data_IF_315686116015
#
_entry.id   IF_315686116015
#
_cell.length_a   1.000
_cell.length_b   1.000
_cell.length_c   1.000
_cell.angle_alpha   90.00
_cell.angle_beta   90.00
_cell.angle_gamma   90.00
#
_symmetry.space_group_name_H-M   'P 1'
#
loop_
_entity.id
_entity.type
_entity.pdbx_description
1 polymer ?
#
# COMPACT_ATOMS: atom_id res chain seq x y z
N UNK A 1 -29.95 -30.53 16.88
CA UNK A 1 -28.94 -30.65 16.45
C UNK A 1 -28.27 -29.75 16.18
N UNK A 2 -27.61 -29.18 17.66
CA UNK A 2 -26.80 -27.72 17.60
C UNK A 2 -26.08 -28.07 16.54
N UNK A 3 -25.98 -27.00 15.90
CA UNK A 3 -25.04 -26.12 14.41
C UNK A 3 -24.59 -25.11 15.01
N UNK A 4 -23.00 -25.27 15.06
CA UNK A 4 -21.65 -24.36 15.35
C UNK A 4 -21.13 -23.85 14.02
N UNK A 5 -20.88 -22.60 13.88
CA UNK A 5 -20.26 -22.02 13.11
C UNK A 5 -19.27 -21.08 13.50
N UNK A 6 -17.74 -20.86 13.02
CA UNK A 6 -16.61 -20.06 12.93
C UNK A 6 -16.21 -20.08 12.09
N UNK A 7 -15.05 -18.73 12.14
CA UNK A 7 -14.55 -18.00 10.69
C UNK A 7 -13.24 -17.58 11.36
N UNK A 8 -12.36 -18.35 10.60
CA UNK A 8 -10.67 -17.44 10.15
C UNK A 8 -10.04 -17.56 9.14
N UNK A 9 -8.88 -16.95 9.32
CA UNK A 9 -7.61 -17.33 8.03
C UNK A 9 -7.48 -18.85 7.81
N UNK A 10 -6.73 -19.06 9.09
CA UNK A 10 -6.38 -20.89 9.76
C UNK A 10 -4.81 -20.81 8.56
N UNK A 11 -4.29 -19.72 8.48
CA UNK A 11 -2.67 -19.53 7.89
C UNK A 11 -1.77 -20.15 8.93
N UNK A 12 -0.89 -20.85 8.66
CA UNK A 12 0.34 -21.80 8.94
C UNK A 12 -0.33 -22.31 10.30
N UNK A 13 -1.18 -23.45 9.62
CA UNK A 13 -2.64 -23.97 10.34
C UNK A 13 -1.47 -24.66 12.30
N UNK A 14 -1.85 -24.26 13.31
CA UNK A 14 -1.19 -24.33 14.70
C UNK A 14 -1.98 -24.76 16.07
N UNK A 15 -1.51 -25.10 16.66
CA UNK A 15 -1.92 -25.50 17.70
C UNK A 15 -3.13 -24.67 18.75
N UNK A 16 -2.94 -23.32 18.59
CA UNK A 16 -4.24 -22.53 18.83
C UNK A 16 -5.34 -22.76 17.90
N UNK A 17 -5.40 -22.57 16.28
CA UNK A 17 -6.05 -22.82 15.73
C UNK A 17 -7.07 -24.22 15.82
N UNK A 18 -6.26 -25.27 16.11
CA UNK A 18 -7.02 -26.78 16.60
C UNK A 18 -7.51 -26.46 17.91
N UNK A 19 -7.10 -25.98 19.45
CA UNK A 19 -8.09 -26.11 20.13
C UNK A 19 -9.29 -24.63 20.11
N UNK A 20 -9.02 -24.10 18.81
CA UNK A 20 -10.23 -23.13 18.91
C UNK A 20 -11.28 -23.88 18.29
N UNK A 21 -10.88 -25.00 17.55
CA UNK A 21 -11.57 -25.67 16.33
C UNK A 21 -11.74 -26.48 17.34
N UNK A 22 -11.62 -27.32 18.33
CA UNK A 22 -11.78 -28.38 19.43
C UNK A 22 -12.84 -28.08 20.37
N UNK A 23 -12.75 -26.90 20.15
CA UNK A 23 -13.71 -25.99 21.53
C UNK A 23 -15.07 -25.61 20.79
N UNK A 24 -15.29 -25.23 19.63
CA UNK A 24 -15.93 -24.95 18.97
C UNK A 24 -17.11 -25.81 18.84
N UNK A 25 -16.34 -27.21 18.27
CA UNK A 25 -16.95 -28.70 18.20
C UNK A 25 -17.41 -29.18 19.35
N UNK A 26 -16.69 -28.77 20.71
CA UNK A 26 -17.72 -29.27 21.55
C UNK A 26 -19.06 -28.25 21.99
N UNK A 27 -19.16 -27.09 21.68
CA UNK A 27 -20.63 -26.55 21.79
C UNK A 27 -21.76 -26.43 21.29
N UNK A 28 -20.90 -28.20 20.21
CA UNK A 28 -22.72 -28.52 19.35
C UNK A 28 -22.23 -30.00 18.55
N UNK A 29 -23.61 -30.15 17.92
CA UNK A 29 -23.37 -31.67 17.24
C UNK A 29 -22.83 -31.55 15.85
N UNK A 30 -22.49 -30.11 15.42
CA UNK A 30 -21.81 -30.27 13.67
C UNK A 30 -21.46 -28.84 13.98
N UNK A 31 -20.05 -28.79 13.43
CA UNK A 31 -19.47 -27.77 13.34
C UNK A 31 -18.81 -27.08 11.87
N UNK A 32 -19.83 -25.85 11.71
CA UNK A 32 -19.22 -25.00 10.44
C UNK A 32 -17.82 -24.32 10.43
N UNK A 33 -17.16 -24.50 9.56
CA UNK A 33 -15.52 -23.75 9.44
C UNK A 33 -15.48 -22.87 8.18
N UNK A 34 -15.92 -21.72 8.52
CA UNK A 34 -15.76 -20.42 7.42
C UNK A 34 -14.33 -19.94 7.16
N UNK A 35 -13.70 -20.36 6.20
CA UNK A 35 -12.16 -19.83 5.89
C UNK A 35 -11.88 -18.31 5.09
N UNK A 36 -11.50 -17.50 5.52
CA UNK A 36 -11.66 -16.31 4.36
C UNK A 36 -10.74 -16.63 3.53
N UNK A 37 -11.57 -15.91 2.38
CA UNK A 37 -10.88 -16.02 1.14
C UNK A 37 -9.54 -14.83 0.95
N UNK A 38 -8.34 -14.89 0.15
CA UNK A 38 -7.49 -14.29 0.10
C UNK A 38 -7.52 -13.00 -0.65
N UNK A 39 -8.84 -12.56 -0.96
CA UNK A 39 -9.17 -11.54 -1.15
C UNK A 39 -9.60 -10.39 0.01
N UNK A 40 -10.66 -11.29 0.91
CA UNK A 40 -11.09 -10.78 1.92
C UNK A 40 -10.02 -10.10 3.05
N UNK A 41 -8.78 -11.08 3.29
CA UNK A 41 -8.18 -10.96 3.94
C UNK A 41 -7.01 -10.09 3.92
N UNK A 42 -7.16 -10.07 2.51
CA UNK A 42 -5.97 -8.24 1.63
C UNK A 42 -7.27 -7.05 2.02
N UNK A 43 -8.52 -7.02 1.88
CA UNK A 43 -9.05 -6.16 2.76
C UNK A 43 -9.05 -5.27 3.81
N UNK A 44 -8.95 -6.91 4.51
CA UNK A 44 -8.97 -5.99 5.93
C UNK A 44 -7.27 -5.86 6.03
N UNK A 45 -6.35 -6.13 5.50
CA UNK A 45 -5.17 -5.39 5.36
C UNK A 45 -4.21 -6.62 6.13
N UNK A 46 -4.97 -8.22 5.65
CA UNK A 46 -3.80 -9.23 6.43
C UNK A 46 -3.17 -9.55 4.90
N UNK A 47 -1.96 -8.94 4.55
CA UNK A 47 -1.66 -8.84 3.55
C UNK A 47 -0.57 -9.89 3.79
N UNK A 48 -0.17 -10.33 4.31
CA UNK A 48 0.73 -11.79 4.68
C UNK A 48 0.45 -12.93 4.89
N UNK A 49 -0.81 -13.41 4.13
CA UNK A 49 -0.89 -14.56 4.04
C UNK A 49 -0.19 -15.85 3.32
N UNK A 50 0.37 -17.20 3.65
CA UNK A 50 1.57 -17.88 3.16
C UNK A 50 0.71 -18.84 2.16
N UNK A 51 0.22 -19.55 2.65
CA UNK A 51 -1.13 -20.21 2.16
C UNK A 51 -2.29 -20.38 1.01
N UNK A 52 -2.34 -20.79 0.21
CA UNK A 52 -3.25 -20.39 -0.97
C UNK A 52 -4.30 -21.06 0.38
N UNK A 53 -5.79 -20.11 -0.19
CA UNK A 53 -7.19 -20.85 0.06
C UNK A 53 -7.03 -22.57 0.31
N UNK A 54 -6.74 -22.87 -0.91
CA UNK A 54 -7.22 -24.60 -1.07
C UNK A 54 -6.20 -25.26 0.34
N UNK A 55 -4.65 -24.69 0.10
CA UNK A 55 -4.01 -25.05 1.71
C UNK A 55 -4.60 -24.91 2.92
N UNK A 56 -5.53 -23.94 2.66
CA UNK A 56 -5.54 -23.48 4.28
C UNK A 56 -7.09 -24.76 4.49
N UNK A 57 -7.42 -24.12 3.59
CA UNK A 57 -9.08 -25.58 3.43
C UNK A 57 -8.31 -27.02 3.73
N UNK A 58 -7.74 -27.55 2.68
CA UNK A 58 -6.96 -28.85 3.24
C UNK A 58 -6.37 -29.00 4.76
N UNK A 59 -5.61 -27.86 4.83
CA UNK A 59 -5.55 -27.56 6.50
C UNK A 59 -6.35 -28.15 7.65
N UNK A 60 -7.19 -27.23 7.14
CA UNK A 60 -8.86 -27.67 8.10
C UNK A 60 -9.63 -28.83 7.85
N UNK A 61 -9.67 -29.18 6.72
CA UNK A 61 -10.60 -30.56 6.52
C UNK A 61 -9.55 -31.64 7.26
N UNK A 62 -8.19 -31.86 7.14
CA UNK A 62 -6.85 -32.87 8.13
C UNK A 62 -7.26 -32.98 9.24
N UNK A 63 -7.93 -32.02 9.98
CA UNK A 63 -7.84 -31.50 11.63
C UNK A 63 -8.94 -32.80 11.94
N UNK A 64 -9.68 -32.82 10.83
CA UNK A 64 -10.99 -34.07 11.24
C UNK A 64 -12.02 -33.13 12.10
N UNK A 65 -12.11 -32.61 12.28
CA UNK A 65 -13.29 -31.08 13.15
C UNK A 65 -14.00 -30.50 12.95
N UNK A 66 -14.32 -30.23 11.20
CA UNK A 66 -15.16 -29.78 10.37
C UNK A 66 -16.36 -30.67 9.57
N UNK A 67 -17.17 -30.95 9.96
CA UNK A 67 -18.13 -31.29 9.73
C UNK A 67 -18.49 -30.73 8.07
N UNK A 68 -18.27 -29.36 8.04
CA UNK A 68 -18.73 -28.73 6.76
C UNK A 68 -17.72 -27.11 6.54
N UNK A 69 -17.11 -26.81 5.38
CA UNK A 69 -16.17 -26.01 5.24
C UNK A 69 -16.85 -25.65 4.19
N UNK A 70 -16.80 -23.40 4.68
CA UNK A 70 -17.30 -22.42 3.60
C UNK A 70 -15.93 -21.64 3.17
N UNK A 71 -16.57 -20.71 2.47
CA UNK A 71 -15.81 -19.83 2.69
C UNK A 71 -15.92 -18.10 2.36
N UNK A 72 -15.10 -17.47 2.88
CA UNK A 72 -16.05 -16.08 3.42
C UNK A 72 -15.39 -15.12 2.52
N UNK A 73 -15.93 -14.86 1.71
CA UNK A 73 -14.96 -13.53 0.54
C UNK A 73 -16.12 -12.23 1.08
N UNK A 74 -17.27 -11.65 1.49
CA UNK A 74 -17.40 -10.35 1.36
C UNK A 74 -18.10 -10.12 3.27
N UNK A 75 -17.90 -9.01 3.93
CA UNK A 75 -18.11 -8.24 4.36
C UNK A 75 -20.04 -8.51 4.84
N UNK A 76 -20.66 -9.10 5.84
CA UNK A 76 -21.71 -9.33 6.23
C UNK A 76 -22.69 -10.53 5.65
N UNK A 77 -20.92 -11.68 5.18
CA UNK A 77 -21.84 -12.73 4.58
C UNK A 77 -22.25 -13.65 5.91
N UNK A 78 -21.44 -13.66 7.28
CA UNK A 78 -22.02 -14.12 8.66
C UNK A 78 -23.12 -14.23 8.87
N UNK A 79 -23.85 -13.32 8.06
CA UNK A 79 -25.39 -13.14 8.46
C UNK A 79 -26.33 -14.41 7.95
N UNK A 80 -25.88 -14.23 6.61
CA UNK A 80 -26.40 -15.25 5.50
C UNK A 80 -26.14 -16.59 5.50
N UNK A 81 -24.81 -16.84 6.06
CA UNK A 81 -24.09 -18.24 6.79
C UNK A 81 -25.15 -18.73 7.73
N UNK A 82 -25.09 -17.76 8.73
CA UNK A 82 -25.87 -18.39 9.94
C UNK A 82 -27.18 -18.65 9.71
N UNK A 83 -28.37 -18.13 8.73
CA UNK A 83 -29.53 -18.14 8.32
C UNK A 83 -29.47 -19.38 7.54
N UNK A 84 -28.68 -19.52 6.37
CA UNK A 84 -28.60 -20.46 5.31
C UNK A 84 -28.14 -21.39 5.55
N UNK A 85 -27.59 -22.13 7.04
CA UNK A 85 -26.76 -23.28 7.40
C UNK A 85 -27.73 -23.68 8.67
N UNK A 86 -28.90 -22.91 9.18
CA UNK A 86 -29.38 -22.47 10.63
C UNK A 86 -28.54 -23.13 11.64
N UNK A 87 -27.25 -21.87 11.89
CA UNK A 87 -26.38 -22.15 12.74
C UNK A 87 -26.93 -21.77 14.58
N UNK A 88 -27.09 -22.19 15.03
CA UNK A 88 -27.36 -22.03 16.40
C UNK A 88 -26.61 -21.23 17.47
N UNK A 89 -25.09 -21.21 17.11
CA UNK A 89 -23.83 -20.92 17.91
C UNK A 89 -22.71 -20.35 17.10
N UNK A 90 -22.85 -19.02 16.88
CA UNK A 90 -21.58 -18.17 16.38
C UNK A 90 -20.25 -18.47 17.46
N UNK A 91 -19.26 -18.89 17.20
CA UNK A 91 -17.89 -18.74 18.12
C UNK A 91 -16.52 -18.24 17.34
N UNK A 92 -15.81 -17.46 18.53
CA UNK A 92 -14.61 -17.04 17.75
C UNK A 92 -13.95 -17.03 19.25
N UNK A 93 -12.24 -16.22 18.99
CA UNK A 93 -11.88 -16.13 20.13
C UNK A 93 -12.14 -14.89 20.64
N UNK A 94 -11.57 -14.90 21.88
CA UNK A 94 -12.15 -13.96 22.44
C UNK A 94 -11.56 -12.21 22.41
N UNK A 95 -10.67 -12.38 21.44
CA UNK A 95 -10.46 -11.03 21.11
C UNK A 95 -10.98 -10.44 20.40
N UNK A 96 -12.12 -10.44 19.64
CA UNK A 96 -13.22 -10.22 19.22
C UNK A 96 -14.49 -9.72 19.94
N UNK A 97 -14.13 -10.21 21.56
CA UNK A 97 -15.65 -9.86 22.52
C UNK A 97 -15.89 -8.30 22.12
N UNK A 98 -17.53 -8.49 22.20
CA UNK A 98 -18.53 -6.99 21.79
C UNK A 98 -17.73 -6.66 20.66
N UNK A 99 -17.52 -7.10 19.15
CA UNK A 99 -17.13 -6.82 18.24
C UNK A 99 -18.47 -7.58 17.39
N UNK A 100 -18.78 -9.17 17.79
CA UNK A 100 -19.77 -9.47 16.98
C UNK A 100 -21.33 -10.04 17.86
N UNK A 101 -21.00 -9.26 18.14
CA UNK A 101 -22.77 -9.02 19.50
C UNK A 101 -23.69 -8.45 18.52
N UNK A 102 -23.71 -8.21 17.37
CA UNK A 102 -24.64 -8.21 16.52
C UNK A 102 -25.25 -9.15 15.37
N UNK A 103 -24.64 -10.55 15.29
CA UNK A 103 -25.07 -11.60 15.46
C UNK A 103 -25.91 -12.31 16.53
N UNK A 104 -26.07 -11.64 17.61
CA UNK A 104 -27.22 -12.30 18.88
C UNK A 104 -28.50 -11.96 18.36
N UNK A 105 -28.74 -11.07 17.03
CA UNK A 105 -30.48 -11.39 16.66
C UNK A 105 -30.14 -12.60 15.79
N UNK A 106 -29.57 -13.16 15.40
CA UNK A 106 -29.83 -14.41 14.50
C UNK A 106 -29.48 -15.56 15.31
N UNK A 107 -28.32 -15.95 16.32
CA UNK A 107 -27.35 -16.90 16.67
C UNK A 107 -27.05 -16.48 18.48
N UNK A 108 -26.97 -17.40 18.95
CA UNK A 108 -25.84 -17.52 20.58
C UNK A 108 -24.50 -17.29 20.21
N UNK A 109 -24.08 -15.88 20.89
CA UNK A 109 -22.38 -15.51 20.24
C UNK A 109 -21.95 -15.60 21.42
N UNK A 110 -20.47 -16.41 21.25
CA UNK A 110 -19.78 -17.37 22.22
C UNK A 110 -18.75 -17.02 22.27
N UNK A 111 -18.04 -16.11 22.93
CA UNK A 111 -16.09 -15.79 22.81
C UNK A 111 -15.78 -16.84 23.45
N UNK A 112 -14.71 -17.68 22.91
CA UNK A 112 -13.84 -18.36 23.46
C UNK A 112 -12.34 -18.24 23.62
N UNK A 113 -11.75 -18.00 24.87
CA UNK A 113 -10.84 -17.82 25.53
C UNK A 113 -9.39 -18.35 24.79
N UNK A 114 -8.40 -17.48 24.13
CA UNK A 114 -7.41 -17.78 23.39
C UNK A 114 -6.19 -18.78 24.36
N UNK A 115 -5.78 -19.57 23.48
CA UNK A 115 -4.38 -20.18 23.56
C UNK A 115 -3.61 -19.50 23.95
N UNK A 116 -3.17 -18.96 25.10
CA UNK A 116 -1.71 -17.86 25.65
C UNK A 116 -0.57 -18.25 24.97
N UNK A 117 0.14 -17.88 24.48
CA UNK A 117 1.65 -18.17 23.58
C UNK A 117 1.86 -17.95 22.49
N UNK A 118 0.76 -18.38 21.06
CA UNK A 118 0.26 -19.18 19.99
C UNK A 118 -0.42 -18.51 19.38
N UNK A 119 0.58 -17.42 18.46
CA UNK A 119 -0.59 -16.92 16.87
C UNK A 119 0.49 -16.72 16.00
N UNK A 120 -0.33 -17.06 14.87
CA UNK A 120 0.26 -17.52 12.95
C UNK A 120 0.42 -15.97 12.92
N UNK A 121 0.17 -14.76 13.69
CA UNK A 121 1.22 -13.21 13.95
C UNK A 121 2.43 -13.57 14.29
N UNK A 122 2.51 -13.72 15.42
CA UNK A 122 3.84 -13.56 15.97
C UNK A 122 4.69 -14.99 15.42
N UNK A 123 3.98 -15.68 15.03
CA UNK A 123 5.60 -17.75 14.27
C UNK A 123 6.00 -16.16 13.05
N UNK A 124 5.18 -16.18 12.26
CA UNK A 124 5.24 -14.95 11.19
C UNK A 124 6.10 -13.30 11.44
N UNK A 125 5.93 -13.25 12.67
CA UNK A 125 6.58 -12.00 12.93
C UNK A 125 8.03 -12.44 13.19
N UNK A 126 8.21 -13.68 14.30
CA UNK A 126 9.53 -13.96 14.47
C UNK A 126 10.50 -14.80 13.44
N UNK A 127 9.86 -15.21 12.18
CA UNK A 127 10.69 -15.79 11.33
C UNK A 127 11.21 -15.15 10.43
N UNK A 128 10.81 -13.51 10.28
CA UNK A 128 10.96 -12.62 8.93
C UNK A 128 10.76 -11.30 9.76
N UNK A 129 11.97 -11.48 10.83
CA UNK A 129 12.16 -9.80 11.34
C UNK A 129 12.95 -9.16 10.39
N UNK A 130 12.44 -8.22 9.72
CA UNK A 130 13.46 -7.06 9.34
C UNK A 130 13.12 -5.81 10.44
N UNK A 131 14.54 -5.05 10.63
CA UNK A 131 14.74 -3.79 11.32
C UNK A 131 14.46 -2.70 10.53
N UNK A 132 13.98 -1.86 10.45
CA UNK A 132 13.45 -0.44 9.77
C UNK A 132 14.49 0.61 10.25
N UNK A 133 15.23 1.11 9.01
CA UNK A 133 15.52 2.40 9.20
C UNK A 133 15.12 3.82 8.61
N UNK A 134 14.88 4.54 9.32
CA UNK A 134 13.78 5.80 8.51
C UNK A 134 15.07 6.91 8.69
N UNK A 135 14.76 7.64 7.62
CA UNK A 135 16.18 9.20 7.04
C UNK A 135 15.19 9.61 6.62
N UNK A 136 15.33 11.19 6.88
CA UNK A 136 14.84 12.38 6.78
C UNK A 136 13.59 13.02 7.30
N UNK A 137 13.21 14.31 6.49
CA UNK A 137 11.96 14.41 7.21
C UNK A 137 12.17 16.00 7.73
N UNK A 138 11.09 16.75 7.17
CA UNK A 138 11.72 19.06 7.79
C UNK A 138 10.69 18.51 8.95
N UNK A 139 10.33 17.41 9.91
CA UNK A 139 9.96 17.95 11.01
C UNK A 139 9.88 16.48 11.74
N UNK A 140 10.10 16.31 12.86
CA UNK A 140 10.39 15.00 13.78
C UNK A 140 8.46 14.40 13.70
N UNK A 141 7.48 14.83 12.99
CA UNK A 141 6.43 14.92 12.71
C UNK A 141 6.37 13.83 11.70
N UNK A 142 6.86 14.00 10.54
CA UNK A 142 6.60 13.09 9.61
C UNK A 142 7.27 11.50 9.23
N UNK A 143 8.95 11.37 10.42
CA UNK A 143 9.05 10.39 11.08
C UNK A 143 8.21 9.10 11.47
N UNK A 144 7.70 10.00 12.60
CA UNK A 144 6.50 9.69 13.46
C UNK A 144 5.30 9.04 12.68
N UNK A 145 4.79 9.81 11.80
CA UNK A 145 4.19 9.13 10.98
C UNK A 145 4.04 7.90 10.48
N UNK A 146 5.55 7.66 9.39
CA UNK A 146 6.12 6.47 9.02
C UNK A 146 6.02 5.54 9.84
N UNK A 147 6.59 5.49 10.95
CA UNK A 147 7.00 4.91 12.09
C UNK A 147 5.51 3.93 12.73
N UNK A 148 4.49 4.90 12.51
CA UNK A 148 3.11 4.10 13.05
C UNK A 148 2.53 3.98 12.02
N UNK A 149 2.82 4.19 10.53
CA UNK A 149 2.32 3.25 9.84
C UNK A 149 3.09 1.78 9.41
N UNK A 150 4.26 1.67 9.76
CA UNK A 150 5.15 0.77 9.37
C UNK A 150 4.49 -0.23 10.46
N UNK A 151 3.49 -0.08 11.88
CA UNK A 151 3.42 -0.73 12.78
C UNK A 151 2.04 -1.70 11.99
N UNK A 152 1.52 -1.65 11.12
CA UNK A 152 0.72 -1.89 10.09
C UNK A 152 1.51 -3.03 9.14
N UNK A 153 2.76 -3.24 9.33
CA UNK A 153 3.77 -4.61 8.41
C UNK A 153 3.57 -5.35 9.63
N UNK A 154 3.21 -6.56 9.63
CA UNK A 154 3.62 -7.75 10.18
C UNK A 154 5.63 -8.00 9.98
N UNK A 155 5.87 -8.04 11.03
CA UNK A 155 7.91 -8.71 10.79
C UNK A 155 8.23 -7.53 10.32
N UNK A 156 8.21 -5.82 10.45
CA UNK A 156 8.82 -4.64 10.21
C UNK A 156 9.27 -4.11 11.65
N UNK A 157 10.21 -3.35 12.38
CA UNK A 157 10.13 -2.99 13.20
C UNK A 157 11.43 -2.04 12.89
N UNK A 158 10.65 -0.67 13.32
CA UNK A 158 11.64 0.72 13.14
C UNK A 158 13.11 0.47 14.64
N UNK A 159 13.95 0.53 14.21
CA UNK A 159 15.12 -0.06 15.03
C UNK A 159 16.17 1.62 14.88
N UNK A 160 16.03 2.40 14.39
CA UNK A 160 16.70 3.40 13.79
C UNK A 160 15.93 4.82 13.27
N UNK A 161 16.88 6.40 13.73
CA UNK A 161 16.32 7.44 12.96
C UNK A 161 17.12 8.25 12.52
N UNK A 162 17.46 8.88 11.29
CA UNK A 162 18.58 9.62 10.40
C UNK A 162 17.82 11.10 9.96
N UNK A 163 18.30 11.87 10.81
CA UNK A 163 17.75 13.07 10.27
C UNK A 163 19.05 13.94 9.87
N UNK A 164 19.38 14.17 8.88
CA UNK A 164 21.03 14.78 8.32
C UNK A 164 20.41 16.79 8.48
N UNK A 165 19.30 16.86 8.47
CA UNK A 165 18.89 18.25 8.49
C UNK A 165 18.70 18.76 9.90
N UNK A 166 18.67 18.02 10.76
CA UNK A 166 17.94 18.18 11.96
C UNK A 166 19.55 18.46 12.60
N UNK A 167 20.35 17.54 12.12
CA UNK A 167 22.13 17.63 12.14
C UNK A 167 22.96 18.37 11.74
N UNK A 168 23.61 19.19 11.78
CA UNK A 168 24.31 19.79 10.55
C UNK A 168 25.87 19.23 10.23
N UNK A 169 26.54 18.77 11.95
CA UNK A 169 27.17 18.07 11.87
C UNK A 169 27.23 16.21 11.44
N UNK A 170 26.34 16.01 10.54
CA UNK A 170 25.72 14.60 9.92
C UNK A 170 26.84 14.14 8.94
N UNK A 171 27.52 13.15 9.87
CA UNK A 171 29.29 12.41 8.71
C UNK A 171 28.70 11.33 8.44
N UNK A 172 29.47 10.98 7.15
CA UNK A 172 29.21 9.55 6.69
C UNK A 172 29.49 8.32 7.93
N UNK A 173 30.34 8.27 9.42
CA UNK A 173 30.41 7.89 10.22
C UNK A 173 28.41 7.57 11.10
N UNK A 174 28.12 8.98 10.70
CA UNK A 174 26.68 8.71 11.98
C UNK A 174 25.85 7.87 10.76
N UNK A 175 26.06 8.08 9.80
CA UNK A 175 25.25 7.36 8.72
C UNK A 175 25.67 5.55 8.59
N UNK A 176 26.96 5.77 8.92
CA UNK A 176 27.36 4.10 9.40
C UNK A 176 26.70 3.04 10.14
N UNK A 177 26.68 3.89 11.78
CA UNK A 177 26.68 3.48 12.40
C UNK A 177 24.26 3.61 12.65
N UNK A 178 24.16 4.14 11.86
CA UNK A 178 22.86 4.23 11.53
C UNK A 178 22.33 2.58 10.85
N UNK A 179 23.17 2.46 9.68
CA UNK A 179 22.63 1.26 8.74
C UNK A 179 23.30 -0.03 9.50
N UNK A 180 23.89 0.02 10.95
CA UNK A 180 24.65 -1.31 11.43
C UNK A 180 23.06 -1.73 12.10
N UNK A 181 22.12 -0.87 12.59
CA UNK A 181 21.10 -1.29 13.29
C UNK A 181 19.79 -1.50 11.94
N UNK A 182 19.88 -2.04 11.04
CA UNK A 182 18.88 -1.83 9.71
C UNK A 182 19.22 -2.82 8.70
N UNK A 183 18.16 -3.64 8.92
CA UNK A 183 18.10 -4.63 7.50
C UNK A 183 17.60 -3.96 6.64
N UNK A 184 17.05 -2.88 6.26
CA UNK A 184 16.45 -1.49 5.38
C UNK A 184 16.12 -0.72 6.02
N UNK A 185 16.15 0.27 4.96
CA UNK A 185 16.21 1.83 5.00
C UNK A 185 14.73 2.14 4.00
N UNK A 186 13.98 3.43 4.86
CA UNK A 186 12.73 4.26 4.34
C UNK A 186 13.69 5.80 4.16
N UNK A 187 13.66 6.18 3.01
CA UNK A 187 14.29 7.59 2.84
C UNK A 187 13.57 8.65 2.12
N UNK A 188 13.41 9.64 3.12
CA UNK A 188 12.42 10.49 2.94
C UNK A 188 12.99 12.40 3.06
N UNK A 189 15.19 11.97 2.61
CA UNK A 189 15.19 13.31 2.34
C UNK A 189 15.02 14.45 1.43
N UNK A 190 15.90 15.03 1.02
CA UNK A 190 16.00 16.03 0.20
C UNK A 190 16.08 15.36 -0.83
N UNK A 191 15.23 15.71 -2.27
CA UNK A 191 15.53 14.78 -3.29
C UNK A 191 17.04 14.79 -3.81
N UNK A 192 17.50 15.92 -3.65
CA UNK A 192 19.42 16.03 -3.90
C UNK A 192 20.03 15.14 -3.56
N UNK A 193 19.66 14.76 -2.10
CA UNK A 193 20.29 13.68 -1.48
C UNK A 193 19.95 11.79 -2.17
N UNK A 194 18.81 11.94 -2.54
CA UNK A 194 18.28 10.07 -2.74
C UNK A 194 19.87 9.99 -3.14
N UNK A 195 20.11 10.04 -4.04
CA UNK A 195 21.22 9.42 -5.12
C UNK A 195 22.28 9.18 -4.02
N UNK A 196 23.00 9.76 -3.31
CA UNK A 196 24.18 9.24 -2.23
C UNK A 196 23.81 8.43 -1.24
N UNK A 197 22.52 8.44 -0.92
CA UNK A 197 21.87 7.96 0.29
C UNK A 197 21.56 6.89 0.50
N UNK A 198 20.69 7.01 -1.30
CA UNK A 198 20.77 5.45 -2.03
C UNK A 198 21.72 4.28 -2.03
N UNK A 199 22.65 5.03 -2.73
CA UNK A 199 23.76 4.47 -3.52
C UNK A 199 24.36 3.79 -2.32
N UNK A 200 24.78 4.75 -0.92
CA UNK A 200 25.76 4.03 0.45
C UNK A 200 24.64 2.92 0.88
N UNK A 201 23.55 3.02 1.11
CA UNK A 201 22.80 2.01 1.85
C UNK A 201 22.67 0.78 1.18
N UNK A 202 22.80 1.15 -0.34
CA UNK A 202 23.06 -0.50 -1.37
C UNK A 202 24.78 -0.73 -0.67
N UNK A 203 25.33 -0.07 -1.24
CA UNK A 203 26.68 -0.53 -0.73
C UNK A 203 27.18 -1.56 0.23
N UNK A 204 26.14 -0.91 1.44
CA UNK A 204 26.64 -1.86 2.91
C UNK A 204 24.94 -2.82 2.93
N UNK A 205 24.51 -3.04 1.78
CA UNK A 205 23.75 -4.37 1.74
C UNK A 205 22.20 -4.08 2.50
N UNK A 206 22.25 -2.82 2.38
CA UNK A 206 20.52 -2.77 2.88
C UNK A 206 19.23 -2.36 1.89
N UNK A 207 18.57 -3.04 2.18
CA UNK A 207 17.07 -2.81 1.30
C UNK A 207 17.13 -1.26 1.46
N UNK A 208 16.51 -0.95 0.13
CA UNK A 208 16.03 0.41 0.31
C UNK A 208 14.39 0.85 -0.06
N UNK A 209 13.21 1.29 0.32
CA UNK A 209 12.64 2.00 -0.07
C UNK A 209 12.62 3.59 0.12
N UNK A 210 12.86 4.12 -1.12
CA UNK A 210 12.89 5.89 -1.11
C UNK A 210 11.48 6.75 -1.58
N UNK A 211 11.13 8.29 -1.43
CA UNK A 211 9.91 8.74 -1.86
C UNK A 211 10.60 9.07 -3.32
N UNK A 212 9.50 9.11 -4.22
CA UNK A 212 9.64 9.76 -5.26
C UNK A 212 10.11 11.53 -5.30
N UNK A 213 11.06 11.81 -5.67
CA UNK A 213 11.72 10.87 -7.46
C UNK A 213 13.15 10.24 -7.13
N UNK A 214 13.36 9.07 -7.19
CA UNK A 214 14.66 8.30 -6.77
C UNK A 214 15.46 8.92 -6.93
N UNK A 215 15.85 9.97 -8.21
CA UNK A 215 17.22 10.48 -8.03
C UNK A 215 16.33 11.52 -9.33
N UNK A 216 17.67 13.18 -8.89
CA UNK A 216 17.35 14.22 -10.30
C UNK A 216 17.64 13.58 -11.34
N UNK A 217 18.53 13.13 -11.96
CA UNK A 217 19.27 12.54 -12.92
C UNK A 217 18.45 11.02 -13.28
N UNK A 218 18.14 10.79 -14.93
CA UNK A 218 18.77 9.83 -15.29
C UNK A 218 19.35 8.54 -14.89
N UNK A 219 20.49 8.81 -15.37
CA UNK A 219 21.86 8.14 -15.47
C UNK A 219 21.73 7.47 -14.05
N UNK A 220 21.73 8.23 -12.71
CA UNK A 220 21.48 8.52 -10.97
C UNK A 220 20.67 7.11 -10.97
N UNK A 221 19.38 7.78 -11.08
CA UNK A 221 18.61 6.24 -10.90
C UNK A 221 18.86 4.63 -12.07
N UNK A 222 18.89 5.23 -12.95
CA UNK A 222 19.62 3.78 -13.65
C UNK A 222 20.57 3.08 -13.08
N UNK A 223 21.59 3.87 -12.55
CA UNK A 223 23.00 3.21 -11.65
C UNK A 223 22.22 2.54 -10.64
N UNK A 224 21.52 3.58 -9.90
CA UNK A 224 21.09 2.58 -8.18
C UNK A 224 19.82 1.27 -8.38
N UNK A 225 19.60 1.56 -9.46
CA UNK A 225 18.36 -0.01 -9.89
C UNK A 225 19.44 -1.14 -10.58
N UNK A 226 20.33 -0.73 -11.18
CA UNK A 226 21.74 -1.88 -11.62
C UNK A 226 22.65 -2.07 -10.29
N UNK A 227 22.51 -1.25 -9.34
CA UNK A 227 23.86 -1.64 -8.29
C UNK A 227 22.50 -2.70 -7.26
N UNK A 228 21.50 -2.23 -6.84
CA UNK A 228 20.45 -3.40 -6.49
C UNK A 228 20.02 -4.34 -7.09
N UNK A 229 20.29 -4.45 -8.35
CA UNK A 229 20.09 -5.87 -9.22
C UNK A 229 21.46 -6.79 -8.84
N UNK A 230 22.58 -5.95 -8.56
CA UNK A 230 23.69 -7.02 -8.71
C UNK A 230 24.23 -7.51 -7.24
N UNK A 231 23.98 -6.55 -6.29
CA UNK A 231 23.66 -7.23 -4.75
C UNK A 231 22.69 -7.64 -4.49
N UNK A 232 21.64 -7.96 -5.32
CA UNK A 232 20.20 -8.91 -4.92
C UNK A 232 19.75 -7.93 -3.59
N UNK A 233 19.57 -6.95 -3.93
CA UNK A 233 18.74 -5.87 -3.17
C UNK A 233 17.79 -5.61 -3.55
N UNK A 234 16.44 -5.18 -2.80
CA UNK A 234 15.27 -4.15 -3.06
C UNK A 234 15.40 -2.67 -3.42
N UNK A 235 15.36 -2.30 -4.47
CA UNK A 235 15.34 -0.55 -4.36
C UNK A 235 13.68 -0.45 -5.20
N UNK A 236 13.20 0.15 -4.09
CA UNK A 236 11.90 0.34 -4.82
C UNK A 236 10.99 1.89 -4.22
N UNK A 237 10.78 2.44 -5.30
CA UNK A 237 9.93 3.73 -4.96
C UNK A 237 8.64 4.13 -4.23
N UNK A 238 8.80 4.73 -3.54
CA UNK A 238 7.37 4.68 -2.54
C UNK A 238 5.92 5.55 -2.81
N UNK A 239 5.93 4.98 -4.08
CA UNK A 239 5.09 6.31 -4.58
C UNK A 239 3.26 5.28 -4.21
N UNK A 240 2.82 5.51 -3.12
CA UNK A 240 1.87 4.90 -2.57
C UNK A 240 0.90 4.86 -3.95
N UNK A 241 0.37 5.53 -4.69
CA UNK A 241 -1.05 5.87 -5.20
C UNK A 241 -0.55 4.52 -6.74
N UNK A 242 0.64 4.08 -6.67
CA UNK A 242 0.62 2.94 -7.81
C UNK A 242 0.46 1.45 -7.18
N UNK A 243 0.33 1.57 -5.68
CA UNK A 243 -0.70 0.37 -4.89
C UNK A 243 -1.58 0.31 -4.45
N UNK A 244 -2.22 1.42 -4.61
CA UNK A 244 -4.16 1.51 -4.23
C UNK A 244 -4.44 0.67 -5.37
N UNK A 245 -5.49 -0.13 -4.34
CA UNK A 245 -6.42 -1.02 -5.27
C UNK A 245 -7.00 -0.96 -6.11
N UNK A 246 -7.62 0.42 -5.72
CA UNK A 246 -9.21 1.12 -6.82
C UNK A 246 -8.06 1.74 -8.02
N UNK A 247 -7.27 2.33 -7.82
CA UNK A 247 -6.58 2.73 -9.31
C UNK A 247 -5.75 1.85 -10.00
N UNK A 248 -5.19 0.54 -9.11
CA UNK A 248 -4.70 -0.87 -10.35
C UNK A 248 -5.78 -1.16 -11.05
N UNK A 249 -7.25 -1.75 -10.39
CA UNK A 249 -7.93 -1.83 -11.40
C UNK A 249 -8.63 -0.31 -12.21
N UNK A 250 -9.07 0.72 -12.27
CA UNK A 250 -8.68 1.59 -13.05
C UNK A 250 -7.74 1.33 -14.29
N UNK A 251 -6.49 1.17 -14.08
CA UNK A 251 -5.78 1.38 -14.68
C UNK A 251 -5.65 -0.23 -15.55
N UNK A 252 -6.23 -1.15 -14.96
CA UNK A 252 -6.71 -2.58 -15.94
C UNK A 252 -7.91 -2.42 -16.68
N UNK A 253 -8.75 -1.91 -16.23
CA UNK A 253 -10.01 -1.42 -16.65
C UNK A 253 -9.86 -0.79 -18.16
N UNK A 254 -8.86 0.71 -18.00
CA UNK A 254 -8.35 1.37 -18.73
C UNK A 254 -7.53 0.26 -20.38
N UNK A 255 -6.33 -0.46 -19.81
CA UNK A 255 -6.01 -1.54 -20.60
C UNK A 255 -6.82 -2.41 -21.14
N UNK A 256 -8.42 -2.60 -20.55
CA UNK A 256 -8.90 -3.94 -21.29
C UNK A 256 -9.50 -3.56 -22.50
N UNK A 257 -9.87 -2.10 -22.70
CA UNK A 257 -10.18 -1.40 -23.87
C UNK A 257 -11.40 -1.16 -23.22
N UNK A 258 -12.58 -1.20 -22.23
CA UNK A 258 -13.22 -0.94 -21.53
C UNK A 258 -13.91 1.00 -21.91
N UNK A 259 -12.59 1.41 -22.42
CA UNK A 259 -13.58 2.35 -22.29
C UNK A 259 -12.53 3.25 -24.42
N UNK A 260 -12.76 1.81 -24.30
CA UNK A 260 -11.77 2.36 -26.38
C UNK A 260 -10.36 2.01 -25.91
N UNK A 261 -9.71 2.72 -27.31
CA UNK A 261 -8.49 2.96 -27.05
C UNK A 261 -8.12 4.51 -26.32
N UNK A 262 -7.03 4.39 -25.46
CA UNK A 262 -7.01 5.86 -24.71
C UNK A 262 -5.97 6.14 -25.55
N UNK A 263 -6.38 7.57 -25.60
CA UNK A 263 -6.04 8.59 -26.38
C UNK A 263 -5.47 9.79 -26.00
N UNK A 264 -6.25 10.09 -24.32
CA UNK A 264 -5.42 11.05 -23.55
C UNK A 264 -5.25 10.84 -22.19
N UNK A 265 -4.25 11.32 -21.28
CA UNK A 265 -4.52 11.07 -20.00
C UNK A 265 -4.27 13.00 -19.34
N UNK A 266 -5.24 13.34 -18.83
CA UNK A 266 -5.15 14.03 -18.36
C UNK A 266 -5.06 14.70 -16.74
N UNK A 267 -3.90 14.88 -15.52
CA UNK A 267 -4.22 14.69 -14.24
C UNK A 267 -3.45 15.87 -13.77
N UNK A 268 -4.09 16.37 -12.57
CA UNK A 268 -3.44 17.29 -11.29
C UNK A 268 -3.22 17.17 -10.34
N UNK A 269 -1.95 17.53 -9.97
CA UNK A 269 -1.45 17.13 -8.55
C UNK A 269 -1.37 18.68 -7.71
N UNK A 270 -2.21 19.25 -6.94
CA UNK A 270 -1.85 20.62 -6.37
C UNK A 270 -2.09 20.55 -4.97
N UNK A 271 -0.78 21.54 -4.19
CA UNK A 271 -1.56 21.74 -2.93
C UNK A 271 -1.46 23.19 -2.06
N UNK A 272 -2.20 23.28 -1.32
CA UNK A 272 -1.84 24.46 -0.54
C UNK A 272 -0.95 24.71 -0.01
N UNK A 273 -0.17 23.73 0.66
CA UNK A 273 0.90 23.61 1.29
C UNK A 273 1.56 25.15 1.04
N UNK A 274 2.09 25.77 1.86
CA UNK A 274 2.81 26.51 1.61
C UNK A 274 3.46 27.16 2.85
N UNK A 275 4.97 26.82 3.16
CA UNK A 275 5.82 27.21 4.12
C UNK A 275 6.29 28.58 4.43
N UNK A 276 5.88 29.89 4.47
CA UNK A 276 6.20 30.89 4.30
C UNK A 276 8.01 31.39 4.78
N UNK A 277 8.47 30.77 5.73
CA UNK A 277 9.92 30.70 6.65
C UNK A 277 11.05 29.35 5.91
N UNK A 278 10.22 28.27 5.48
CA UNK A 278 10.76 27.17 5.07
C UNK A 278 11.98 27.99 4.26
N UNK A 279 13.49 27.20 4.26
CA UNK A 279 14.54 27.13 3.80
C UNK A 279 13.91 26.21 2.57
N UNK A 280 13.72 27.43 1.32
CA UNK A 280 13.65 25.98 0.12
C UNK A 280 14.72 25.52 -0.47
N UNK A 281 16.18 25.33 0.04
CA UNK A 281 17.04 24.93 -0.37
C UNK A 281 17.18 23.19 0.20
N UNK A 282 15.96 23.32 1.10
CA UNK A 282 15.78 22.02 2.29
C UNK A 282 14.51 21.88 2.30
N UNK A 283 13.95 22.24 1.26
CA UNK A 283 12.44 21.89 0.51
C UNK A 283 11.92 21.33 -0.65
N UNK A 284 11.20 20.57 -0.76
CA UNK A 284 10.62 20.22 -1.96
C UNK A 284 9.87 20.83 -2.61
N UNK A 285 10.70 21.24 -4.00
CA UNK A 285 9.41 21.79 -4.87
C UNK A 285 8.30 21.28 -5.71
N UNK A 286 8.05 21.73 -6.47
CA UNK A 286 6.61 21.04 -7.49
C UNK A 286 6.86 19.66 -8.14
N UNK A 287 7.27 19.94 -8.70
CA UNK A 287 7.31 18.70 -9.59
C UNK A 287 8.66 17.72 -8.97
N UNK A 288 9.15 18.01 -7.91
CA UNK A 288 9.85 16.51 -7.02
C UNK A 288 8.23 15.85 -6.19
N UNK A 289 7.58 17.04 -5.45
CA UNK A 289 6.69 16.84 -4.95
C UNK A 289 5.88 15.76 -5.21
N UNK A 290 5.29 16.40 -6.63
CA UNK A 290 3.99 15.75 -7.26
C UNK A 290 3.99 15.21 -8.94
N UNK A 291 5.39 15.49 -9.13
CA UNK A 291 5.60 15.24 -10.98
C UNK A 291 5.29 13.33 -10.80
N UNK A 292 6.25 12.50 -9.76
CA UNK A 292 5.78 11.30 -10.44
C UNK A 292 4.54 10.69 -9.72
N UNK A 293 4.13 11.34 -8.75
CA UNK A 293 2.51 11.16 -8.67
C UNK A 293 1.31 11.21 -10.23
N UNK A 294 1.49 12.36 -10.33
CA UNK A 294 1.10 12.85 -11.79
C UNK A 294 1.15 12.52 -13.02
N UNK A 295 2.57 11.79 -13.15
CA UNK A 295 3.18 11.07 -14.21
C UNK A 295 2.97 9.47 -14.52
N UNK A 296 2.33 9.22 -13.20
CA UNK A 296 2.51 7.51 -12.73
C UNK A 296 1.21 6.95 -14.22
N UNK A 297 -0.35 7.84 -14.09
CA UNK A 297 -1.02 7.23 -15.33
C UNK A 297 -0.27 6.77 -16.73
N UNK A 298 0.03 8.15 -16.85
CA UNK A 298 0.55 8.40 -18.25
C UNK A 298 2.04 7.52 -18.89
N UNK A 299 2.96 7.13 -18.02
CA UNK A 299 3.77 6.33 -18.16
C UNK A 299 3.03 4.42 -17.82
N UNK A 300 2.05 4.83 -17.34
CA UNK A 300 1.61 3.89 -16.97
C UNK A 300 0.64 3.11 -17.61
N UNK A 301 0.49 3.48 -18.80
CA UNK A 301 -0.52 3.33 -20.20
C UNK A 301 -0.11 3.63 -21.50
N UNK A 302 0.89 4.47 -21.51
CA UNK A 302 1.81 4.88 -22.56
C UNK A 302 3.30 4.11 -22.23
N UNK A 303 4.29 3.62 -23.45
CA UNK A 303 5.03 2.77 -23.41
C UNK A 303 6.08 3.35 -24.73
N UNK A 304 5.22 4.16 -25.72
CA UNK A 304 5.84 4.46 -27.30
C UNK A 304 6.91 5.67 -26.72
N UNK A 305 7.49 5.96 -27.66
CA UNK A 305 8.72 6.77 -27.27
C UNK A 305 7.23 8.44 -27.62
N UNK A 306 8.00 9.59 -27.25
CA UNK A 306 7.38 10.67 -27.42
C UNK A 306 8.21 12.23 -27.14
N UNK A 307 7.44 12.55 -27.51
CA UNK A 307 8.26 14.39 -27.49
C UNK A 307 7.29 14.61 -25.72
N UNK A 308 7.89 15.62 -25.17
CA UNK A 308 7.61 16.27 -24.25
C UNK A 308 7.94 18.13 -24.22
N UNK A 309 6.99 19.07 -24.03
CA UNK A 309 7.29 20.48 -23.60
C UNK A 309 6.98 20.37 -22.17
N UNK A 310 7.58 21.15 -21.13
CA UNK A 310 7.13 21.77 -20.11
C UNK A 310 7.66 22.86 -19.75
N UNK A 311 6.71 23.54 -19.02
CA UNK A 311 6.54 25.14 -18.72
C UNK A 311 6.26 25.22 -17.34
N UNK A 312 7.36 25.80 -16.42
CA UNK A 312 7.70 26.09 -15.20
C UNK A 312 7.39 27.44 -15.08
N UNK A 313 7.19 28.06 -13.71
CA UNK A 313 6.65 28.88 -12.47
C UNK A 313 7.82 29.22 -11.45
N UNK A 314 8.84 29.77 -11.43
CA UNK A 314 9.85 29.38 -10.54
C UNK A 314 9.81 30.60 -9.34
N UNK A 315 9.84 29.85 -8.26
CA UNK A 315 9.58 30.75 -7.10
C UNK A 315 11.19 31.66 -7.17
N UNK A 316 12.22 30.43 -6.90
CA UNK A 316 13.29 30.75 -6.83
C UNK A 316 14.15 30.43 -8.04
N UNK A 317 14.82 30.62 -9.02
CA UNK A 317 15.29 30.58 -10.29
C UNK A 317 16.99 29.64 -9.77
N UNK A 318 17.13 30.03 -9.10
CA UNK A 318 18.49 29.68 -8.69
C UNK A 318 18.97 28.46 -8.03
N UNK A 319 17.65 27.97 -7.58
CA UNK A 319 17.42 26.66 -6.85
C UNK A 319 16.55 25.64 -8.04
N UNK A 320 16.35 26.51 -9.00
CA UNK A 320 15.15 25.56 -9.57
C UNK A 320 14.14 25.15 -8.73
N UNK A 321 13.28 25.97 -8.56
CA UNK A 321 12.35 25.82 -7.31
C UNK A 321 11.07 26.23 -7.88
N UNK A 322 10.30 25.18 -8.62
CA UNK A 322 8.84 25.23 -8.95
C UNK A 322 7.90 25.69 -8.40
N UNK A 323 7.11 26.60 -8.35
CA UNK A 323 5.94 26.36 -7.85
C UNK A 323 4.45 25.59 -8.52
N UNK A 324 4.82 25.98 -9.48
CA UNK A 324 3.86 25.30 -10.88
C UNK A 324 4.93 24.80 -12.03
N UNK A 325 3.66 23.55 -12.36
CA UNK A 325 4.50 23.13 -13.69
C UNK A 325 3.70 22.49 -14.65
N UNK A 326 3.54 22.71 -15.62
CA UNK A 326 3.25 22.19 -16.34
C UNK A 326 3.88 21.15 -17.39
N UNK A 327 2.90 19.54 -17.68
CA UNK A 327 3.97 18.99 -18.67
C UNK A 327 3.25 18.76 -19.70
N UNK A 328 3.42 18.90 -21.59
CA UNK A 328 2.68 18.01 -21.87
C UNK A 328 3.17 17.18 -23.07
N UNK A 329 2.85 16.07 -22.95
CA UNK A 329 3.68 14.39 -23.80
C UNK A 329 2.51 14.25 -24.93
N UNK A 330 3.07 14.21 -26.12
CA UNK A 330 2.91 13.65 -27.33
C UNK A 330 3.54 12.31 -27.81
N UNK A 331 3.13 11.36 -27.74
CA UNK A 331 3.17 9.96 -28.17
C UNK A 331 2.63 9.86 -29.71
N UNK A 332 2.90 9.00 -30.54
CA UNK A 332 2.28 8.45 -31.78
C UNK A 332 0.97 8.25 -31.76
N UNK A 333 0.49 7.43 -30.74
CA UNK A 333 -1.18 7.17 -30.58
C UNK A 333 -1.96 7.82 -29.59
N UNK A 334 -1.35 8.71 -28.76
CA UNK A 334 -1.66 9.58 -27.44
C UNK A 334 -1.26 10.72 -27.35
N UNK A 335 -2.09 11.77 -26.37
CA UNK A 335 -1.33 12.76 -25.78
C UNK A 335 -1.66 12.73 -24.23
N UNK A 336 -0.68 13.32 -23.32
CA UNK A 336 -1.17 13.43 -21.98
C UNK A 336 -0.65 14.85 -21.38
N UNK A 337 -1.53 15.59 -20.27
CA UNK A 337 -1.24 16.65 -19.97
C UNK A 337 -1.21 16.28 -17.90
N UNK A 338 -0.03 16.98 -17.73
CA UNK A 338 0.37 16.89 -16.51
C UNK A 338 0.34 18.36 -15.76
N UNK A 339 -0.79 18.96 -14.52
CA UNK A 339 -0.19 19.77 -13.99
C UNK A 339 -0.13 19.55 -12.44
N UNK A 340 1.33 20.07 -11.86
CA UNK A 340 1.21 20.22 -10.62
C UNK A 340 2.01 21.30 -9.75
N UNK A 341 1.56 21.39 -8.92
CA UNK A 341 1.76 22.87 -7.99
C UNK A 341 1.55 22.11 -6.68
N UNK A 342 2.37 23.42 -5.83
CA UNK A 342 2.41 23.78 -4.75
C UNK A 342 2.05 25.30 -4.18
N UNK A 343 1.87 25.51 -3.01
CA UNK A 343 1.05 26.47 -2.85
C UNK A 343 0.01 27.60 -3.74
N UNK A 344 -0.64 26.60 -4.41
CA UNK A 344 -1.55 26.68 -5.35
C UNK A 344 -2.48 26.00 -5.37
N UNK A 345 -4.14 25.75 -5.79
CA UNK A 345 -4.97 24.45 -5.98
C UNK A 345 -5.56 24.75 -6.97
N UNK A 346 -6.08 23.51 -7.86
CA UNK A 346 -6.69 23.47 -8.96
C UNK A 346 -7.38 21.89 -8.70
N UNK A 347 -8.36 21.71 -9.44
CA UNK A 347 -9.25 20.29 -9.32
C UNK A 347 -8.25 19.42 -9.17
N UNK A 348 -8.07 18.48 -8.31
CA UNK A 348 -6.96 17.56 -7.86
C UNK A 348 -7.44 16.00 -8.83
N UNK A 349 -7.98 16.10 -9.75
CA UNK A 349 -8.59 14.84 -10.90
C UNK A 349 -8.00 13.90 -11.68
N UNK A 350 -8.19 13.49 -12.17
CA UNK A 350 -7.10 12.33 -13.11
C UNK A 350 -8.58 11.89 -14.48
N UNK A 351 -8.47 12.65 -15.41
CA UNK A 351 -9.49 11.89 -16.77
C UNK A 351 -8.04 11.19 -17.34
N UNK A 352 -8.98 10.28 -17.82
CA UNK A 352 -8.57 9.46 -19.22
C UNK A 352 -9.48 9.19 -20.28
N UNK A 353 -9.35 9.43 -21.12
CA UNK A 353 -10.22 10.08 -22.21
C UNK A 353 -9.85 8.67 -23.13
N UNK A 354 -10.80 7.44 -23.80
CA UNK A 354 -10.60 6.66 -24.83
C UNK A 354 -11.97 7.04 -26.10
N UNK A 355 -11.42 6.36 -27.18
CA UNK A 355 -12.87 6.05 -28.27
C UNK A 355 -14.02 5.80 -27.87
N UNK A 356 -14.09 5.35 -26.99
CA UNK A 356 -16.10 4.53 -26.44
C UNK A 356 -16.39 5.10 -25.26
N UNK A 357 -15.69 6.53 -24.69
CA UNK A 357 -15.90 6.50 -23.60
C UNK A 357 -14.96 7.66 -22.74
N UNK A 358 -15.08 7.78 -21.48
CA UNK A 358 -13.81 7.78 -20.22
C UNK A 358 -14.02 7.42 -19.16
N UNK A 359 -12.61 7.29 -18.20
CA UNK A 359 -12.28 7.15 -16.90
C UNK A 359 -12.49 8.64 -15.86
N UNK A 360 -13.38 8.89 -14.89
CA UNK A 360 -12.89 9.99 -14.42
C UNK A 360 -12.70 9.58 -12.72
N UNK A 361 -11.83 10.28 -12.43
CA UNK A 361 -11.76 10.09 -10.74
C UNK A 361 -11.35 11.31 -10.25
N UNK A 362 -12.33 11.77 -9.34
CA UNK A 362 -12.50 13.14 -7.89
C UNK A 362 -11.43 13.49 -7.37
N UNK A 363 -11.17 14.37 -7.16
CA UNK A 363 -10.07 14.92 -6.65
C UNK A 363 -10.35 14.10 -5.08
N UNK A 364 -9.09 13.97 -4.33
CA UNK A 364 -7.80 13.99 -4.62
C UNK A 364 -7.40 12.65 -5.52
N UNK A 365 -7.20 12.69 -6.59
CA UNK A 365 -7.31 11.29 -7.73
C UNK A 365 -6.24 10.29 -6.76
N UNK A 366 -5.05 11.05 -6.85
CA UNK A 366 -3.80 10.16 -5.70
C UNK A 366 -4.57 9.48 -4.63
N UNK A 367 -5.42 9.45 -4.09
CA UNK A 367 -6.15 8.52 -3.14
C UNK A 367 -7.27 7.90 -4.02
N UNK A 368 -7.18 7.64 -4.72
CA UNK A 368 -8.48 6.77 -5.15
C UNK A 368 -9.46 6.01 -4.23
N UNK A 369 -10.32 6.46 -4.33
CA UNK A 369 -11.29 5.77 -3.49
C UNK A 369 -12.46 5.03 -4.16
N UNK A 370 -12.52 6.17 -5.21
CA UNK A 370 -13.75 5.21 -6.79
C UNK A 370 -13.04 6.02 -7.96
N UNK A 371 -13.90 5.55 -8.91
CA UNK A 371 -13.40 6.34 -9.99
C UNK A 371 -15.22 5.85 -10.76
N UNK A 372 -15.33 6.60 -12.39
CA UNK A 372 -16.52 6.09 -13.08
C UNK A 372 -15.96 5.88 -14.27
N UNK A 373 -16.25 4.93 -14.81
CA UNK A 373 -16.62 4.74 -16.28
C UNK A 373 -17.86 5.58 -16.74
N UNK A 374 -17.49 6.60 -18.04
CA UNK A 374 -18.89 7.22 -18.91
C UNK A 374 -18.46 7.14 -19.97
N UNK A 375 -19.44 6.85 -20.34
CA UNK A 375 -20.11 6.42 -22.01
C UNK A 375 -20.99 7.19 -22.43
N UNK A 376 -21.00 7.63 -23.68
CA UNK A 376 -21.82 8.76 -23.90
C UNK A 376 -22.76 8.29 -24.92
N UNK A 377 -24.21 7.84 -25.22
CA UNK A 377 -24.93 7.25 -26.20
C UNK A 377 -24.84 8.36 -27.66
N UNK A 378 -24.13 8.06 -28.90
CA UNK A 378 -24.54 9.31 -29.84
C UNK A 378 -25.28 9.23 -30.59
N UNK A 379 -26.20 8.31 -30.97
CA UNK A 379 -27.06 8.47 -31.43
C UNK A 379 -28.43 9.18 -31.42
#
# INVERSE_FOLDING_TARGET
MTRVITYGTYDLLHAGHLRLLERARALGDYLIVGVTSDDFDYNRGKINVKQSLAERIEGVKKTGLADEIIVEEYEGQKIDDIQKYGANIFTVGSDWEGYFDYLKEYCSVIYLQRTSGVSSTRIRSESNRLNLGIVGGYEENVQNKYARESQSVNGLFVSAYCNPILNPDFSRKDYDAFLEQCDCVYIFSHPGRHYEEIKYALEQGKHVLCESPIALKKGEAEALFTLAHQKKLVLMEANKTAYNTAYNRLILLAKSGKIGNVISVDASCTSMFHAPNANLAHTWNSICAWGPTAMLPVFQLFHEPYEKQMISLFEEETLSFDSFTKIDFCFPSAVATIKVGRGVKSEGELVISGTKGYIYVPAPWWKTDYFELRYEDPT
#
